data_IF_077286746715
#
_entry.id   IF_077286746715
#
_cell.length_a   1.000
_cell.length_b   1.000
_cell.length_c   1.000
_cell.angle_alpha   90.00
_cell.angle_beta   90.00
_cell.angle_gamma   90.00
#
_symmetry.space_group_name_H-M   'P 1'
#
loop_
_entity.id
_entity.type
_entity.pdbx_description
1 polymer ?
#
# COMPACT_ATOMS: atom_id res chain seq x y z
N UNK A 1 -8.65 -16.59 6.18
CA UNK A 1 -7.63 -15.74 6.54
C UNK A 1 -6.43 -16.28 8.06
N UNK A 2 -7.34 -16.81 8.99
CA UNK A 2 -6.69 -16.91 10.48
C UNK A 2 -6.04 -18.82 10.35
N UNK A 3 -6.91 -19.56 9.89
CA UNK A 3 -6.68 -20.64 9.80
C UNK A 3 -5.63 -21.29 8.24
N UNK A 4 -5.79 -20.56 7.34
CA UNK A 4 -4.79 -20.81 5.74
C UNK A 4 -3.83 -20.04 6.12
N UNK A 5 -3.92 -19.00 6.18
CA UNK A 5 -2.80 -18.14 6.23
C UNK A 5 -1.26 -17.62 7.23
N UNK A 6 -2.03 -18.07 8.42
CA UNK A 6 -1.91 -17.35 9.65
C UNK A 6 -1.44 -16.14 9.96
N UNK A 7 -2.46 -14.99 8.92
CA UNK A 7 -2.89 -14.04 9.22
C UNK A 7 -3.31 -13.27 10.58
N UNK A 8 -3.05 -11.65 11.08
CA UNK A 8 -3.76 -11.10 11.75
C UNK A 8 -5.01 -10.23 11.45
N UNK A 9 -5.77 -10.62 10.71
CA UNK A 9 -6.88 -9.94 10.11
C UNK A 9 -7.26 -8.85 11.23
N UNK A 10 -7.46 -7.59 10.36
CA UNK A 10 -7.84 -6.25 11.22
C UNK A 10 -9.15 -5.69 10.50
N UNK A 11 -10.56 -6.14 10.36
CA UNK A 11 -11.70 -5.44 9.74
C UNK A 11 -11.84 -3.85 10.60
N UNK A 12 -11.58 -2.85 9.23
CA UNK A 12 -11.32 -1.53 9.24
C UNK A 12 -13.11 -1.25 8.56
N UNK A 13 -13.56 -1.84 8.09
CA UNK A 13 -15.15 -1.70 7.85
C UNK A 13 -15.98 -2.38 7.81
N UNK A 14 -16.73 -2.43 7.99
CA UNK A 14 -18.60 -3.50 7.95
C UNK A 14 -19.54 -2.71 6.86
N UNK A 15 -19.95 -3.97 6.78
CA UNK A 15 -20.78 -4.06 5.15
C UNK A 15 -22.28 -3.64 5.17
N UNK A 16 -22.93 -3.02 4.54
CA UNK A 16 -24.37 -2.31 4.82
C UNK A 16 -24.89 -3.05 3.74
N UNK A 17 -25.72 -4.18 4.13
CA UNK A 17 -26.26 -5.07 3.12
C UNK A 17 -25.20 -5.96 2.65
N UNK A 18 -25.47 -7.53 2.00
CA UNK A 18 -24.90 -8.18 1.31
C UNK A 18 -25.70 -8.60 0.27
N UNK A 19 -24.86 -9.49 -0.49
CA UNK A 19 -24.73 -9.91 -1.90
C UNK A 19 -25.59 -8.66 -2.62
N UNK A 20 -26.70 -9.28 -2.68
CA UNK A 20 -27.66 -7.78 -4.30
C UNK A 20 -28.44 -6.90 -3.42
N UNK A 21 -28.31 -6.86 -2.00
CA UNK A 21 -28.55 -6.16 -1.25
C UNK A 21 -27.59 -4.72 -0.44
N UNK A 22 -25.74 -5.08 -1.22
CA UNK A 22 -25.39 -4.34 -0.93
C UNK A 22 -25.16 -3.00 -1.22
N UNK A 23 -25.04 -1.96 -0.42
CA UNK A 23 -25.60 -0.52 -0.60
C UNK A 23 -24.15 0.39 -0.40
N UNK A 24 -23.56 -0.39 0.69
CA UNK A 24 -22.67 0.58 1.14
C UNK A 24 -21.96 -0.12 2.50
N UNK A 25 -20.65 0.85 3.34
CA UNK A 25 -20.26 0.01 3.96
C UNK A 25 -20.31 1.05 5.44
N UNK A 26 -19.60 0.83 6.23
CA UNK A 26 -19.63 1.56 7.44
C UNK A 26 -17.95 1.36 8.05
N UNK A 27 -17.51 2.67 7.84
CA UNK A 27 -16.44 2.75 8.16
C UNK A 27 -15.73 3.39 9.49
N UNK A 28 -14.98 2.65 10.42
CA UNK A 28 -14.72 2.13 11.60
C UNK A 28 -14.07 3.33 12.26
N UNK A 29 -12.90 3.59 11.12
CA UNK A 29 -11.89 4.62 11.65
C UNK A 29 -13.23 6.11 11.72
N UNK A 30 -13.85 6.00 10.83
CA UNK A 30 -14.26 7.81 10.70
C UNK A 30 -15.41 7.30 11.18
N UNK A 31 -15.85 6.45 11.47
CA UNK A 31 -17.48 6.12 12.20
C UNK A 31 -18.18 6.90 11.54
N UNK A 32 -18.65 6.39 10.31
CA UNK A 32 -19.40 6.92 9.16
C UNK A 32 -19.94 5.99 8.00
N UNK A 33 -20.94 6.13 7.85
CA UNK A 33 -21.54 4.82 6.75
C UNK A 33 -21.42 5.80 5.61
N UNK A 34 -20.81 5.00 3.90
CA UNK A 34 -20.54 5.11 3.07
C UNK A 34 -21.27 4.65 2.26
N UNK A 35 -21.95 5.38 1.34
CA UNK A 35 -23.16 5.13 0.34
C UNK A 35 -22.71 5.29 -1.09
N UNK A 36 -22.64 4.52 -1.93
CA UNK A 36 -22.66 4.24 -3.19
C UNK A 36 -23.60 4.72 -4.11
N UNK A 37 -23.92 5.30 -5.18
CA UNK A 37 -25.12 5.48 -6.30
C UNK A 37 -25.10 4.50 -7.38
N UNK A 38 -26.32 3.88 -7.52
CA UNK A 38 -26.01 3.15 -8.23
C UNK A 38 -26.17 3.24 -10.31
N UNK A 39 -27.03 4.89 -9.47
CA UNK A 39 -27.27 5.73 -10.94
C UNK A 39 -25.71 5.97 -11.62
N UNK A 40 -24.72 6.66 -11.06
CA UNK A 40 -23.65 6.83 -11.27
C UNK A 40 -22.23 5.46 -11.53
N UNK A 41 -22.77 4.98 -11.42
CA UNK A 41 -22.19 3.38 -11.37
C UNK A 41 -20.94 3.65 -10.46
N UNK A 42 -21.09 4.09 -8.93
CA UNK A 42 -20.17 3.79 -7.97
C UNK A 42 -19.34 5.14 -8.23
N UNK A 43 -19.11 6.12 -9.20
CA UNK A 43 -17.93 7.24 -9.57
C UNK A 43 -18.74 8.04 -8.20
N UNK A 44 -20.19 8.54 -7.79
CA UNK A 44 -20.68 8.75 -5.95
C UNK A 44 -20.51 8.29 -5.10
N UNK A 45 -20.72 8.88 -4.24
CA UNK A 45 -20.93 8.32 -2.99
C UNK A 45 -21.32 9.43 -1.78
N UNK A 46 -22.35 9.06 -1.17
CA UNK A 46 -22.63 9.93 0.33
C UNK A 46 -21.80 9.61 1.49
N UNK A 47 -21.39 10.25 2.59
CA UNK A 47 -20.87 10.05 3.89
C UNK A 47 -21.91 10.62 4.37
N UNK A 48 -22.94 9.44 5.74
CA UNK A 48 -23.77 9.67 6.36
C UNK A 48 -23.29 9.44 7.74
N UNK A 49 -24.18 9.04 8.78
CA UNK A 49 -24.45 9.16 10.18
C UNK A 49 -24.62 7.76 10.11
N UNK A 50 -23.90 6.72 10.62
CA UNK A 50 -24.01 5.35 11.16
C UNK A 50 -25.44 4.66 11.30
N UNK A 51 -26.72 3.89 10.72
CA UNK A 51 -27.59 4.11 10.53
C UNK A 51 -28.01 3.34 12.25
N UNK A 52 -29.12 3.43 12.49
CA UNK A 52 -29.25 3.28 14.44
C UNK A 52 -29.24 1.55 14.40
N UNK A 53 -29.73 0.95 13.42
CA UNK A 53 -29.30 -0.49 13.37
C UNK A 53 -28.11 -1.48 13.54
N UNK A 54 -26.91 -0.41 12.57
CA UNK A 54 -25.71 -0.76 13.21
C UNK A 54 -24.32 -0.08 13.87
N UNK A 55 -25.29 0.82 14.68
CA UNK A 55 -24.17 1.60 15.65
C UNK A 55 -24.03 0.30 16.27
N UNK A 56 -24.18 -0.35 17.14
CA UNK A 56 -23.77 -1.10 18.32
C UNK A 56 -22.92 -2.03 17.73
N UNK A 57 -23.22 -3.00 16.13
CA UNK A 57 -22.05 -3.09 15.63
C UNK A 57 -20.92 -2.98 15.06
N UNK A 58 -21.36 -1.12 14.91
CA UNK A 58 -19.92 -0.70 14.72
C UNK A 58 -18.79 -0.19 15.80
N UNK A 59 -19.57 -0.29 16.81
CA UNK A 59 -18.93 -0.06 17.89
C UNK A 59 -18.38 -1.22 18.33
N UNK A 60 -19.04 -2.07 18.10
CA UNK A 60 -18.38 -3.86 18.76
C UNK A 60 -16.77 -4.05 17.87
N UNK A 61 -17.10 -3.34 16.23
CA UNK A 61 -16.02 -3.85 15.49
C UNK A 61 -14.96 -3.16 15.74
N UNK A 62 -15.27 -1.48 16.27
CA UNK A 62 -14.43 -0.40 16.43
C UNK A 62 -13.58 -0.84 17.73
N UNK A 63 -14.01 -1.08 18.59
CA UNK A 63 -13.43 -2.05 20.06
C UNK A 63 -12.07 -2.59 19.78
N UNK A 64 -13.22 -3.95 19.09
CA UNK A 64 -11.88 -4.75 18.42
C UNK A 64 -11.14 -4.57 17.46
N UNK A 65 -11.19 -3.63 16.75
CA UNK A 65 -10.19 -2.73 16.11
C UNK A 65 -9.24 -2.22 16.66
N UNK A 66 -9.38 -1.43 18.07
CA UNK A 66 -8.08 -0.81 18.42
C UNK A 66 -7.83 -1.55 19.81
N UNK A 67 -8.20 -2.64 20.07
CA UNK A 67 -7.48 -3.48 21.02
C UNK A 67 -6.56 -4.32 20.47
N UNK A 68 -6.38 -4.32 18.91
CA UNK A 68 -5.39 -4.53 18.15
C UNK A 68 -4.42 -4.04 18.05
N UNK A 69 -4.76 -2.91 17.20
CA UNK A 69 -3.61 -1.90 17.10
C UNK A 69 -3.06 -0.79 17.95
N UNK A 70 -3.72 -0.79 19.44
CA UNK A 70 -3.33 -0.61 20.43
C UNK A 70 -1.61 -1.14 20.72
N UNK A 71 -1.43 -2.41 20.87
CA UNK A 71 -0.49 -2.80 21.37
C UNK A 71 0.55 -2.88 20.68
N UNK A 72 0.65 -1.47 19.04
CA UNK A 72 1.61 -0.83 18.58
C UNK A 72 1.43 0.56 18.58
N UNK A 73 1.15 1.27 19.73
CA UNK A 73 1.20 2.29 19.60
C UNK A 73 0.86 3.12 21.19
N UNK A 74 2.12 3.00 22.19
CA UNK A 74 2.08 3.00 23.76
C UNK A 74 0.84 4.73 23.61
N UNK A 75 0.89 5.00 22.96
CA UNK A 75 0.11 6.25 23.23
C UNK A 75 -1.22 6.11 23.17
N UNK A 76 -1.41 5.11 22.10
CA UNK A 76 -3.11 4.73 22.06
C UNK A 76 -3.67 4.08 23.01
N UNK A 77 -2.72 2.94 23.42
CA UNK A 77 -2.67 1.70 24.15
C UNK A 77 -3.44 2.98 25.46
N UNK A 78 -2.54 3.58 26.30
CA UNK A 78 -2.78 4.44 27.67
C UNK A 78 -4.28 4.96 27.26
N UNK A 79 -4.49 5.67 26.32
CA UNK A 79 -5.91 6.05 26.01
C UNK A 79 -7.30 5.19 25.46
N UNK A 80 -6.49 4.05 25.18
CA UNK A 80 -7.67 2.81 25.28
C UNK A 80 -8.09 2.53 26.39
N UNK A 81 -6.91 2.19 27.47
CA UNK A 81 -7.50 2.00 29.06
C UNK A 81 -8.33 2.65 29.73
N UNK A 82 -7.74 3.96 29.56
CA UNK A 82 -8.14 5.08 30.32
C UNK A 82 -9.70 5.87 29.80
N UNK A 83 -9.71 6.14 28.54
CA UNK A 83 -11.12 6.47 27.84
C UNK A 83 -10.99 6.94 26.06
N UNK A 84 -11.32 5.33 25.81
CA UNK A 84 -11.55 5.22 24.60
C UNK A 84 -12.24 6.45 23.92
N UNK A 85 -13.59 6.92 24.05
CA UNK A 85 -14.06 8.38 23.25
C UNK A 85 -13.05 9.08 23.21
N UNK A 86 -11.44 9.47 23.71
CA UNK A 86 -10.93 10.10 23.40
C UNK A 86 -9.55 10.21 22.41
N UNK A 87 -9.91 8.80 21.63
CA UNK A 87 -9.27 8.30 20.44
C UNK A 87 -9.44 9.15 19.15
N UNK A 88 -8.65 9.68 18.91
CA UNK A 88 -8.64 10.59 17.29
C UNK A 88 -8.91 9.60 15.99
N UNK A 89 -9.32 9.85 14.91
CA UNK A 89 -9.14 9.05 13.89
C UNK A 89 -7.78 9.32 13.54
N UNK A 90 -7.01 10.58 13.53
CA UNK A 90 -5.40 10.18 13.35
C UNK A 90 -4.48 9.31 13.87
N UNK A 91 -5.23 9.31 15.28
CA UNK A 91 -4.17 8.50 16.56
C UNK A 91 -4.65 7.10 16.19
N UNK A 92 -6.04 6.69 15.70
CA UNK A 92 -6.00 5.07 14.77
C UNK A 92 -5.15 4.90 13.70
N UNK A 93 -5.46 5.79 12.58
CA UNK A 93 -4.85 5.89 11.10
C UNK A 93 -3.06 5.81 10.98
N UNK A 94 -2.59 6.27 12.67
CA UNK A 94 -1.08 6.13 12.95
C UNK A 94 -0.44 4.60 13.34
N UNK A 95 -1.44 4.31 14.40
CA UNK A 95 -1.15 2.80 15.28
C UNK A 95 -1.83 1.66 14.02
N UNK A 96 -2.64 1.92 13.10
CA UNK A 96 -2.97 0.74 12.04
C UNK A 96 -1.57 0.28 10.75
N UNK A 97 -0.97 2.13 10.79
CA UNK A 97 -0.23 2.20 9.56
C UNK A 97 0.90 1.22 10.36
N UNK A 98 1.59 1.63 11.62
CA UNK A 98 2.70 1.37 12.43
C UNK A 98 2.29 -0.26 12.25
N UNK A 99 1.35 -1.07 12.73
CA UNK A 99 1.23 -2.00 12.88
C UNK A 99 0.98 -2.98 11.33
N UNK A 100 0.93 -2.11 10.36
CA UNK A 100 0.40 -2.37 9.11
C UNK A 100 2.01 -2.84 8.21
N UNK A 101 2.75 -1.33 8.42
CA UNK A 101 4.55 -1.67 8.17
C UNK A 101 4.63 -3.03 8.98
N UNK A 102 4.66 -3.50 10.40
CA UNK A 102 5.37 -4.33 10.53
C UNK A 102 5.10 -5.60 10.57
N UNK A 103 4.06 -5.65 9.52
CA UNK A 103 3.24 -6.71 8.94
C UNK A 103 3.00 -7.98 10.12
N UNK A 104 2.42 -6.70 11.26
CA UNK A 104 1.82 -7.66 12.33
C UNK A 104 -0.24 -7.57 12.75
N UNK A 105 -0.05 -6.63 10.84
CA UNK A 105 -2.14 -6.78 11.10
C UNK A 105 -2.30 -6.63 9.55
N UNK A 106 -3.10 -7.25 9.64
CA UNK A 106 -3.46 -7.26 7.88
C UNK A 106 -5.32 -6.55 7.60
N UNK A 107 -5.05 -4.79 7.39
CA UNK A 107 -5.97 -4.39 7.26
C UNK A 107 -7.26 -5.01 6.20
N UNK A 108 -8.39 -4.99 7.16
CA UNK A 108 -9.68 -6.11 5.87
C UNK A 108 -10.44 -5.05 5.71
N UNK A 109 -10.74 -5.00 4.35
CA UNK A 109 -12.05 -4.16 3.80
C UNK A 109 -12.89 -4.69 3.28
N UNK A 110 -14.24 -4.77 2.40
CA UNK A 110 -14.97 -5.07 1.96
C UNK A 110 -15.49 -4.06 1.16
N UNK A 111 -16.00 -4.97 0.06
CA UNK A 111 -16.99 -4.07 -1.32
C UNK A 111 -17.49 -4.99 -2.50
N UNK A 112 -17.47 -4.01 -3.45
CA UNK A 112 -17.92 -4.85 -4.47
C UNK A 112 -17.49 -4.25 -5.63
N UNK A 113 -16.27 -4.36 -6.68
CA UNK A 113 -15.88 -4.12 -7.70
C UNK A 113 -16.38 -4.19 -8.94
N UNK A 114 -17.37 -5.26 -8.88
CA UNK A 114 -18.05 -5.29 -10.30
C UNK A 114 -18.94 -3.77 -10.34
N UNK A 115 -19.71 -3.68 -8.99
CA UNK A 115 -20.34 -2.53 -8.80
C UNK A 115 -20.12 -1.61 -8.53
N UNK A 116 -18.39 -1.18 -9.00
CA UNK A 116 -17.34 -0.20 -8.76
C UNK A 116 -17.77 0.59 -6.90
N UNK A 117 -18.09 -0.13 -5.75
CA UNK A 117 -18.54 0.31 -4.62
C UNK A 117 -17.41 -0.34 -3.75
N UNK A 118 -16.98 0.73 -2.76
CA UNK A 118 -15.80 0.25 -1.74
C UNK A 118 -14.39 0.99 -2.38
N UNK A 119 -14.32 1.16 -3.85
CA UNK A 119 -12.75 0.84 -4.46
C UNK A 119 -12.38 2.28 -3.92
N UNK A 120 -12.95 3.56 -4.08
CA UNK A 120 -12.12 4.34 -3.58
C UNK A 120 -11.71 4.33 -2.22
N UNK A 121 -12.43 4.18 -1.37
CA UNK A 121 -12.53 3.40 0.36
C UNK A 121 -10.93 3.01 0.09
N UNK A 122 -10.79 1.49 -0.44
CA UNK A 122 -9.63 0.49 -0.69
C UNK A 122 -8.41 1.32 -0.92
N UNK A 123 -8.62 2.35 -1.99
CA UNK A 123 -7.10 3.33 -2.62
C UNK A 123 -6.83 3.94 -1.45
N UNK A 124 -7.75 4.53 -1.38
CA UNK A 124 -7.15 5.81 -0.11
C UNK A 124 -6.35 4.94 1.33
N UNK A 125 -7.17 3.91 1.79
CA UNK A 125 -5.97 2.96 2.93
C UNK A 125 -4.88 2.08 2.52
N UNK A 126 -5.22 1.77 1.28
CA UNK A 126 -4.26 1.52 0.21
C UNK A 126 -2.86 2.72 0.82
N UNK A 127 -3.13 3.57 0.23
CA UNK A 127 -1.87 4.99 0.05
C UNK A 127 -1.92 5.24 1.88
N UNK A 128 -3.17 5.19 2.89
CA UNK A 128 -2.38 5.17 3.94
C UNK A 128 -1.49 4.24 4.95
N UNK A 129 -2.11 3.59 4.72
CA UNK A 129 -1.33 2.13 5.37
C UNK A 129 -0.19 1.12 4.64
N UNK A 130 0.21 1.03 2.82
CA UNK A 130 0.96 0.61 2.70
C UNK A 130 2.08 0.88 2.94
N UNK A 131 3.52 0.68 3.02
CA UNK A 131 4.70 1.19 2.95
C UNK A 131 5.21 1.82 1.65
N UNK A 132 5.87 2.90 1.96
CA UNK A 132 6.21 3.14 0.99
C UNK A 132 8.00 3.13 0.66
N UNK A 133 8.70 3.57 -0.18
CA UNK A 133 10.39 3.33 -0.38
C UNK A 133 10.94 3.86 1.19
N UNK A 134 9.98 4.85 1.70
CA UNK A 134 10.60 5.90 2.68
C UNK A 134 10.86 4.73 3.94
N UNK A 135 9.49 3.92 4.10
CA UNK A 135 9.36 3.45 5.22
C UNK A 135 10.05 1.64 5.44
N UNK A 136 10.73 1.61 4.45
CA UNK A 136 11.58 0.49 4.49
C UNK A 136 13.46 0.69 4.97
N UNK A 137 13.10 -0.62 5.38
CA UNK A 137 15.22 -0.57 5.12
C UNK A 137 15.92 -0.29 4.11
N UNK A 138 17.09 0.84 4.17
CA UNK A 138 17.78 0.99 3.27
C UNK A 138 18.63 -0.28 2.47
N UNK A 139 18.73 -0.21 1.30
CA UNK A 139 19.56 -1.36 0.53
C UNK A 139 20.81 -1.26 1.00
N UNK A 140 21.51 -2.66 1.86
CA UNK A 140 22.86 -3.36 1.61
C UNK A 140 23.22 -3.26 0.72
N UNK A 141 24.46 -3.29 0.04
CA UNK A 141 25.06 -4.13 -1.24
C UNK A 141 26.88 -4.17 -0.71
N UNK A 142 27.26 -4.62 -1.28
CA UNK A 142 28.94 -5.18 -1.59
C UNK A 142 29.43 -4.01 -2.14
N UNK A 143 30.68 -3.18 -2.32
CA UNK A 143 31.32 -2.69 -3.35
C UNK A 143 32.09 -3.69 -4.07
N UNK A 144 32.33 -3.63 -5.10
CA UNK A 144 32.67 -4.60 -5.93
C UNK A 144 33.99 -4.27 -5.85
N UNK A 145 34.46 -3.24 -6.14
CA UNK A 145 35.74 -2.96 -6.07
C UNK A 145 36.60 -2.84 -4.28
N UNK A 146 36.14 -2.42 -3.61
CA UNK A 146 36.50 -2.47 -2.21
C UNK A 146 36.11 -3.62 -1.03
N UNK A 147 35.21 -4.17 -1.43
CA UNK A 147 34.90 -5.28 -0.81
C UNK A 147 33.98 -4.63 0.56
N UNK A 148 33.48 -3.21 0.58
CA UNK A 148 33.36 -2.94 2.02
C UNK A 148 31.50 -2.80 1.85
N UNK A 149 30.85 -2.73 2.34
CA UNK A 149 29.19 -2.77 2.67
C UNK A 149 29.03 -1.53 2.56
N UNK A 150 27.99 -1.36 2.26
CA UNK A 150 27.55 0.26 1.45
C UNK A 150 25.67 0.17 1.66
N UNK A 151 25.17 1.28 2.59
CA UNK A 151 24.03 0.90 2.15
C UNK A 151 23.63 2.59 1.54
N UNK A 152 22.46 2.26 0.66
CA UNK A 152 21.85 3.14 -0.08
C UNK A 152 20.55 3.63 0.60
N UNK A 153 19.83 4.60 0.31
CA UNK A 153 18.71 5.32 0.66
C UNK A 153 17.73 5.47 -0.51
N UNK A 154 16.61 5.43 -0.12
CA UNK A 154 15.58 5.34 -1.53
C UNK A 154 15.43 6.74 -1.91
N UNK A 155 16.72 7.40 -2.74
CA UNK A 155 16.86 8.89 -2.96
C UNK A 155 17.46 8.91 -4.35
N UNK A 156 16.67 10.09 -5.16
CA UNK A 156 17.59 10.46 -6.06
C UNK A 156 18.68 10.51 -6.41
N UNK A 157 19.06 11.17 -5.51
CA UNK A 157 20.55 12.12 -5.16
C UNK A 157 21.38 11.49 -4.94
N UNK A 158 20.89 9.89 -4.64
CA UNK A 158 21.74 8.17 -4.29
C UNK A 158 22.75 8.09 -5.34
N UNK A 159 24.29 7.02 -5.27
CA UNK A 159 24.38 6.19 -6.27
C UNK A 159 23.30 5.69 -6.78
N UNK A 160 23.23 4.90 -8.42
CA UNK A 160 22.10 3.85 -8.58
C UNK A 160 22.46 2.83 -7.85
N UNK A 161 21.08 1.65 -7.83
CA UNK A 161 20.99 0.66 -7.30
C UNK A 161 19.62 -0.06 -8.21
N UNK A 162 19.43 -1.30 -8.23
CA UNK A 162 18.53 -1.14 -9.37
C UNK A 162 18.53 -2.92 -9.46
N UNK A 163 17.23 -3.46 -9.37
CA UNK A 163 17.33 -4.95 -9.57
C UNK A 163 16.10 -5.31 -10.56
N UNK A 164 16.74 -6.32 -11.38
CA UNK A 164 16.28 -6.95 -12.77
C UNK A 164 15.59 -7.82 -11.77
N UNK A 165 14.24 -8.41 -11.88
CA UNK A 165 13.37 -8.96 -11.34
C UNK A 165 12.81 -9.94 -12.49
N UNK A 166 12.38 -9.36 -13.63
CA UNK A 166 11.89 -10.31 -14.55
C UNK A 166 12.36 -9.48 -16.17
N UNK A 167 11.99 -11.13 -17.00
CA UNK A 167 12.49 -10.89 -18.23
C UNK A 167 11.29 -11.38 -18.68
N UNK A 168 10.77 -10.13 -19.84
CA UNK A 168 9.86 -11.17 -20.52
C UNK A 168 9.64 -10.59 -22.35
N UNK A 169 9.45 -11.23 -22.88
CA UNK A 169 9.56 -11.37 -24.59
C UNK A 169 8.21 -10.53 -25.19
N UNK A 170 8.56 -9.42 -26.04
CA UNK A 170 7.43 -8.23 -26.38
C UNK A 170 7.82 -8.89 -27.94
N UNK A 171 6.48 -8.83 -28.68
CA UNK A 171 6.78 -9.23 -30.10
C UNK A 171 7.19 -8.51 -30.89
N UNK A 172 6.92 -7.05 -30.64
CA UNK A 172 7.43 -5.73 -31.19
C UNK A 172 8.32 -5.30 -30.84
N UNK A 173 8.86 -5.10 -29.56
CA UNK A 173 10.02 -4.29 -28.60
C UNK A 173 11.13 -5.58 -28.81
N UNK A 174 10.74 -6.96 -28.62
CA UNK A 174 11.87 -7.72 -28.17
C UNK A 174 12.03 -8.06 -26.83
N UNK A 175 12.93 -8.17 -26.05
CA UNK A 175 13.68 -8.30 -24.71
C UNK A 175 12.98 -7.35 -23.82
N UNK A 176 11.84 -7.51 -22.84
CA UNK A 176 11.88 -6.63 -21.91
C UNK A 176 12.35 -6.84 -20.44
N UNK A 177 12.95 -5.96 -20.12
CA UNK A 177 13.39 -5.84 -18.47
C UNK A 177 13.20 -5.48 -17.87
N UNK A 178 12.59 -5.94 -17.06
CA UNK A 178 11.59 -5.30 -15.41
C UNK A 178 12.54 -4.92 -14.64
N UNK A 179 13.02 -3.82 -14.01
CA UNK A 179 13.62 -3.86 -12.68
C UNK A 179 12.99 -2.90 -12.11
N UNK A 180 13.32 -2.29 -10.59
CA UNK A 180 13.05 -1.63 -9.66
C UNK A 180 14.38 -0.88 -9.46
N UNK A 181 14.03 0.49 -9.14
CA UNK A 181 15.14 1.36 -8.72
C UNK A 181 15.05 1.81 -7.39
N UNK A 182 16.17 1.28 -6.53
CA UNK A 182 16.18 1.41 -4.84
C UNK A 182 16.66 2.65 -4.25
N UNK A 183 17.43 3.25 -5.69
CA UNK A 183 18.50 4.51 -5.64
C UNK A 183 19.03 5.20 -6.75
N UNK A 184 19.18 6.30 -6.82
CA UNK A 184 19.50 7.14 -7.92
C UNK A 184 18.61 7.39 -8.79
N UNK A 185 19.08 7.89 -10.09
CA UNK A 185 18.26 7.67 -11.15
C UNK A 185 19.02 6.80 -12.48
N UNK A 186 18.02 6.05 -12.97
CA UNK A 186 18.40 5.69 -14.51
C UNK A 186 17.58 6.36 -15.87
N UNK A 187 18.81 6.86 -16.81
CA UNK A 187 18.65 7.89 -17.78
C UNK A 187 18.85 6.90 -19.15
N UNK A 188 17.60 7.24 -20.32
CA UNK A 188 17.56 6.50 -21.04
C UNK A 188 18.90 6.74 -22.05
N UNK A 189 19.31 6.02 -22.43
CA UNK A 189 20.86 6.06 -23.14
C UNK A 189 22.01 6.11 -22.67
N UNK A 190 22.13 6.01 -21.08
CA UNK A 190 23.25 5.57 -20.08
C UNK A 190 23.34 4.28 -20.21
N UNK A 191 24.31 4.11 -19.58
CA UNK A 191 25.16 2.64 -19.22
C UNK A 191 24.87 2.54 -17.36
N UNK A 192 24.59 1.48 -17.44
CA UNK A 192 24.63 0.50 -16.22
C UNK A 192 25.50 -0.14 -15.55
N UNK A 193 26.01 -0.53 -14.77
CA UNK A 193 26.78 -1.60 -14.15
C UNK A 193 25.75 -3.20 -14.12
N UNK A 194 26.22 -4.16 -14.51
CA UNK A 194 25.59 -4.86 -13.89
C UNK A 194 26.88 -5.84 -13.05
N UNK A 195 26.29 -5.95 -11.58
CA UNK A 195 26.71 -6.66 -11.06
C UNK A 195 27.37 -8.41 -10.95
N UNK A 196 26.25 -8.96 -11.67
CA UNK A 196 26.58 -10.14 -11.67
C UNK A 196 27.41 -10.68 -12.88
N UNK A 197 27.49 -9.97 -13.99
CA UNK A 197 28.52 -9.57 -15.51
C UNK A 197 29.56 -9.70 -15.13
N UNK A 198 29.60 -8.48 -14.38
CA UNK A 198 30.99 -7.55 -14.58
C UNK A 198 30.90 -6.53 -15.50
N UNK A 199 30.03 -6.59 -16.04
CA UNK A 199 29.82 -5.43 -17.54
C UNK A 199 29.05 -4.53 -17.10
N UNK A 200 29.65 -3.30 -18.17
CA UNK A 200 28.81 -2.36 -18.29
C UNK A 200 27.45 -2.86 -19.41
N UNK A 201 26.39 -2.18 -19.55
CA UNK A 201 25.06 -2.10 -20.03
C UNK A 201 24.70 -1.18 -20.35
N UNK A 202 24.19 -1.06 -21.52
CA UNK A 202 23.47 -0.11 -22.29
C UNK A 202 21.86 0.34 -22.29
N UNK A 203 21.49 0.81 -21.33
CA UNK A 203 20.07 1.32 -21.17
C UNK A 203 19.53 2.00 -22.42
N UNK A 204 18.94 1.42 -23.24
CA UNK A 204 18.58 1.86 -24.66
C UNK A 204 17.47 2.80 -24.72
N UNK A 205 15.83 2.44 -23.82
CA UNK A 205 14.87 3.43 -23.70
C UNK A 205 14.73 2.72 -22.58
N UNK A 206 13.29 3.58 -21.97
CA UNK A 206 13.11 3.30 -20.54
C UNK A 206 11.46 3.36 -21.00
N UNK A 207 10.62 2.55 -20.23
CA UNK A 207 9.55 2.58 -20.52
C UNK A 207 8.70 2.39 -18.82
N UNK A 208 7.85 3.43 -18.65
CA UNK A 208 6.90 3.25 -17.48
C UNK A 208 5.66 2.14 -17.80
N UNK A 209 5.45 1.25 -18.06
CA UNK A 209 4.23 -0.45 -17.59
C UNK A 209 3.35 0.22 -16.93
N UNK A 210 2.45 0.54 -17.69
CA UNK A 210 0.77 0.75 -17.43
C UNK A 210 -0.14 -0.77 -17.71
N UNK A 211 -0.41 -1.99 -17.40
CA UNK A 211 -0.63 -2.39 -18.00
C UNK A 211 0.16 -3.65 -18.94
N UNK A 212 -0.50 -3.29 -20.38
CA UNK A 212 0.04 -3.69 -21.62
C UNK A 212 0.45 -2.68 -22.35
N UNK A 213 0.66 -0.83 -21.96
CA UNK A 213 0.67 0.29 -22.56
C UNK A 213 2.39 0.06 -22.13
N UNK A 214 3.24 0.48 -23.05
CA UNK A 214 4.68 1.07 -22.82
C UNK A 214 4.52 2.66 -23.05
N UNK A 215 5.10 3.38 -21.95
CA UNK A 215 5.03 4.68 -21.74
C UNK A 215 6.36 5.15 -21.77
N UNK A 216 7.07 5.94 -23.26
CA UNK A 216 8.32 5.87 -22.72
C UNK A 216 8.62 7.13 -22.14
N UNK A 217 9.69 7.12 -21.33
CA UNK A 217 10.15 8.00 -20.33
C UNK A 217 11.74 8.11 -20.32
N UNK A 218 12.04 9.13 -20.04
CA UNK A 218 13.86 9.94 -19.96
C UNK A 218 14.55 9.51 -18.92
N UNK A 219 13.48 9.24 -17.82
CA UNK A 219 14.65 8.82 -16.54
C UNK A 219 13.49 8.50 -15.84
N UNK A 220 14.23 7.83 -14.65
CA UNK A 220 13.34 6.82 -13.90
C UNK A 220 14.24 7.04 -12.43
N UNK A 221 13.53 7.35 -11.67
CA UNK A 221 14.08 7.66 -10.31
C UNK A 221 13.78 6.29 -9.31
N UNK A 222 14.79 6.85 -7.78
CA UNK A 222 14.60 5.83 -6.61
C UNK A 222 12.76 5.80 -6.21
N UNK A 223 12.39 4.41 -6.17
CA UNK A 223 11.33 3.99 -6.08
C UNK A 223 10.29 3.51 -6.74
N UNK A 224 10.68 3.50 -8.58
CA UNK A 224 9.96 3.62 -9.58
C UNK A 224 10.19 2.05 -9.98
#
# INVERSE_FOLDING_TARGET
MKDVLGANPCPIVVPIGAEESFKGLVDLIKMKAIYWHDETMGADYSVEEIPAELVDEANEWRDKMLEKVAEFDDALMEKYFDDPSTITEEEVLRALRNATVQMAVVPMLCGSSFKNKGVQTLLDYVCAFLPSPLDTENVIGTNPNTGAEEDRKPSDDEKTSALAFKIATDPYVGRLTFFRVYSGKIEAGSYIYNSRSGKKERVSRLFQMHSNKQNPVEVIGAGD
#
